data_IF_634226255606
#
_entry.id   IF_634226255606
#
_cell.length_a   1.000
_cell.length_b   1.000
_cell.length_c   1.000
_cell.angle_alpha   90.00
_cell.angle_beta   90.00
_cell.angle_gamma   90.00
#
_symmetry.space_group_name_H-M   'P 1'
#
loop_
_entity.id
_entity.type
_entity.pdbx_description
1 polymer ?
#
# COMPACT_ATOMS: atom_id res chain seq x y z
N UNK A 1 -60.68 18.90 52.82
CA UNK A 1 -61.27 18.08 52.65
C UNK A 1 -60.59 16.69 52.00
N UNK A 2 -60.49 15.87 52.65
CA UNK A 2 -60.34 14.28 52.30
C UNK A 2 -59.31 13.77 51.37
N UNK A 3 -58.12 13.31 51.51
CA UNK A 3 -57.47 12.16 51.04
C UNK A 3 -57.18 11.65 50.01
N UNK A 4 -56.83 10.90 49.35
CA UNK A 4 -55.78 9.80 49.34
C UNK A 4 -55.55 9.02 48.65
N UNK A 5 -54.49 8.26 48.10
CA UNK A 5 -53.74 7.12 47.05
C UNK A 5 -54.35 7.17 45.39
N UNK A 6 -53.09 5.76 44.83
CA UNK A 6 -52.52 5.37 44.98
C UNK A 6 -52.82 4.87 43.96
N UNK A 7 -51.35 4.93 42.52
CA UNK A 7 -50.85 3.31 41.83
C UNK A 7 -49.67 3.58 40.98
N UNK A 8 -48.46 3.05 41.44
CA UNK A 8 -48.34 2.41 40.10
C UNK A 8 -48.38 2.00 38.71
N UNK A 9 -47.86 1.63 37.48
CA UNK A 9 -47.89 0.78 36.60
C UNK A 9 -47.15 0.89 35.63
N UNK A 10 -46.11 0.03 35.09
CA UNK A 10 -44.93 -0.08 34.74
C UNK A 10 -45.17 0.17 33.41
N UNK A 11 -44.16 0.85 32.59
CA UNK A 11 -44.11 0.16 31.33
C UNK A 11 -42.73 0.53 30.81
N UNK A 12 -42.31 -0.77 30.39
CA UNK A 12 -40.18 -0.92 30.11
C UNK A 12 -40.13 -0.53 28.67
N UNK A 13 -39.04 -0.98 28.18
CA UNK A 13 -38.05 -0.50 26.63
C UNK A 13 -38.30 0.83 26.25
N UNK A 14 -36.82 1.69 25.88
CA UNK A 14 -36.07 1.03 25.31
C UNK A 14 -36.13 1.48 24.02
N UNK A 15 -36.05 2.38 23.50
CA UNK A 15 -35.24 2.48 21.51
C UNK A 15 -34.24 3.22 21.87
N UNK A 16 -33.25 3.01 21.06
CA UNK A 16 -31.78 3.50 20.50
C UNK A 16 -31.73 4.19 19.62
N UNK A 17 -30.85 5.15 19.55
CA UNK A 17 -30.05 5.49 18.12
C UNK A 17 -31.03 6.73 17.11
N UNK A 18 -30.04 7.59 17.17
CA UNK A 18 -28.91 7.75 16.24
C UNK A 18 -28.61 9.42 16.32
N UNK A 19 -27.25 9.89 16.49
CA UNK A 19 -26.40 11.08 16.17
C UNK A 19 -25.68 10.80 15.07
N UNK A 20 -25.94 11.44 13.59
CA UNK A 20 -24.77 11.41 12.70
C UNK A 20 -24.12 13.22 13.43
N UNK A 21 -22.73 13.14 13.26
CA UNK A 21 -21.76 13.94 13.11
C UNK A 21 -20.28 13.80 11.76
N UNK A 22 -20.95 14.54 10.73
CA UNK A 22 -19.90 14.79 9.81
C UNK A 22 -18.89 16.13 10.86
N UNK A 23 -17.21 16.08 10.18
CA UNK A 23 -16.76 17.05 10.88
C UNK A 23 -15.42 17.20 10.51
N UNK A 24 -14.95 17.58 9.56
CA UNK A 24 -13.18 17.83 9.34
C UNK A 24 -12.77 19.32 9.48
N UNK A 25 -11.78 19.29 10.30
CA UNK A 25 -11.24 20.46 10.84
C UNK A 25 -10.64 20.18 11.95
N UNK A 26 -8.97 20.07 11.76
CA UNK A 26 -7.98 20.70 12.57
C UNK A 26 -7.45 22.46 12.81
N UNK A 27 -6.88 22.94 13.93
CA UNK A 27 -6.06 22.00 14.98
C UNK A 27 -6.29 22.84 16.34
N UNK A 28 -5.79 22.25 17.34
CA UNK A 28 -5.54 22.46 18.69
C UNK A 28 -4.61 22.00 19.30
N UNK A 29 -3.48 22.34 19.80
CA UNK A 29 -2.62 21.86 21.00
C UNK A 29 -3.38 21.67 22.38
N UNK A 30 -2.83 20.49 23.04
CA UNK A 30 -2.62 20.43 24.18
C UNK A 30 -4.11 20.19 24.98
N UNK A 31 -4.84 18.62 25.48
CA UNK A 31 -5.33 18.41 26.93
C UNK A 31 -4.54 17.14 26.66
N UNK A 32 -3.68 16.72 27.59
CA UNK A 32 -3.48 14.84 28.18
C UNK A 32 -4.59 14.71 29.11
N UNK A 33 -5.69 14.08 28.01
CA UNK A 33 -6.77 12.91 28.66
C UNK A 33 -5.84 11.97 28.34
N UNK A 34 -5.32 10.86 29.07
CA UNK A 34 -5.27 9.78 28.69
C UNK A 34 -6.56 8.99 28.69
N UNK A 35 -7.42 8.89 27.94
CA UNK A 35 -8.22 8.50 27.41
C UNK A 35 -7.15 6.81 26.95
N UNK A 36 -7.31 5.75 27.40
CA UNK A 36 -6.65 4.73 27.52
C UNK A 36 -7.69 4.51 25.94
N UNK A 37 -6.50 4.43 24.89
CA UNK A 37 -7.26 3.89 23.70
C UNK A 37 -7.97 2.48 23.69
N UNK A 38 -9.19 2.45 23.71
CA UNK A 38 -9.56 1.40 23.69
C UNK A 38 -9.06 0.72 22.39
N UNK A 39 -8.36 -0.86 22.68
CA UNK A 39 -7.78 -1.21 21.80
C UNK A 39 -9.19 -1.94 20.46
N UNK A 40 -8.59 -1.22 19.59
CA UNK A 40 -9.86 -1.88 18.88
C UNK A 40 -9.94 -3.22 18.11
N UNK A 41 -9.81 -4.16 18.86
CA UNK A 41 -10.32 -5.38 18.52
C UNK A 41 -10.42 -5.90 17.12
N UNK A 42 -9.41 -6.47 16.46
CA UNK A 42 -9.46 -6.48 15.04
C UNK A 42 -7.96 -7.43 14.32
N UNK A 43 -7.44 -7.65 13.56
CA UNK A 43 -6.51 -8.26 12.96
C UNK A 43 -5.69 -7.09 12.80
N UNK A 44 -4.72 -6.86 13.31
CA UNK A 44 -3.76 -6.10 13.09
C UNK A 44 -2.35 -6.73 12.13
N UNK A 45 -2.41 -5.78 10.72
CA UNK A 45 -1.17 -6.06 10.27
C UNK A 45 -0.47 -4.21 9.74
N UNK A 46 0.64 -4.53 9.16
CA UNK A 46 1.46 -3.65 8.70
C UNK A 46 1.73 -2.92 7.33
N UNK A 47 1.47 -1.98 7.21
CA UNK A 47 1.17 -2.12 5.29
C UNK A 47 2.67 -0.75 5.19
N UNK A 48 2.78 -0.77 4.03
CA UNK A 48 4.10 0.43 2.58
C UNK A 48 3.08 0.54 1.65
N UNK A 49 3.27 1.77 1.14
CA UNK A 49 3.01 1.72 -0.30
C UNK A 49 4.14 2.54 -0.55
N UNK A 50 5.18 1.71 -1.77
CA UNK A 50 6.08 2.43 -1.87
C UNK A 50 7.09 2.40 -3.49
N UNK A 51 7.59 3.22 -3.58
CA UNK A 51 7.60 4.01 -5.33
C UNK A 51 9.48 4.81 -4.94
N UNK A 52 10.30 3.49 -4.10
CA UNK A 52 11.55 3.86 -3.69
C UNK A 52 12.33 3.68 -5.15
N UNK A 53 11.84 2.95 -6.39
CA UNK A 53 12.17 2.61 -7.51
C UNK A 53 12.62 3.67 -8.55
N UNK A 54 11.47 4.79 -8.11
CA UNK A 54 11.41 6.39 -8.74
C UNK A 54 12.48 7.02 -7.88
N UNK A 55 12.92 6.99 -6.93
CA UNK A 55 14.24 7.21 -6.19
C UNK A 55 12.75 8.46 -5.00
N UNK A 56 11.68 8.15 -5.29
CA UNK A 56 10.65 9.18 -4.83
C UNK A 56 10.36 9.20 -3.39
N UNK A 57 10.76 7.64 -2.84
CA UNK A 57 10.53 7.32 -1.37
C UNK A 57 8.99 6.10 -1.87
N UNK A 58 8.59 6.89 -0.23
CA UNK A 58 7.24 6.23 0.09
C UNK A 58 5.49 6.89 -0.56
N UNK A 59 4.65 6.45 -0.94
CA UNK A 59 3.16 7.06 -1.02
C UNK A 59 3.07 7.03 0.61
N UNK A 60 2.99 6.03 0.97
CA UNK A 60 2.16 5.53 2.55
C UNK A 60 3.77 4.75 3.59
N UNK A 61 4.26 5.80 3.98
CA UNK A 61 4.94 5.35 5.54
C UNK A 61 4.74 4.11 5.90
N UNK A 62 5.37 3.66 6.89
CA UNK A 62 5.12 2.00 7.61
C UNK A 62 3.91 2.78 8.72
N UNK A 63 2.68 2.08 8.32
CA UNK A 63 1.49 2.41 9.38
C UNK A 63 0.78 0.92 10.17
N UNK A 64 0.37 0.96 11.14
CA UNK A 64 -0.43 -0.17 11.57
C UNK A 64 -1.87 0.47 11.24
N UNK A 65 -2.22 -0.93 10.50
CA UNK A 65 -3.57 -1.37 10.05
C UNK A 65 -4.29 -2.09 10.73
N UNK A 66 -5.62 -1.99 11.85
CA UNK A 66 -6.11 -2.98 12.36
C UNK A 66 -7.62 -3.16 11.74
N UNK A 67 -7.76 -4.31 11.08
CA UNK A 67 -9.14 -4.62 10.62
C UNK A 67 -9.73 -5.03 11.28
N UNK A 68 -11.18 -4.45 11.59
CA UNK A 68 -12.38 -5.28 12.35
C UNK A 68 -12.58 -6.93 12.50
N UNK A 69 -12.83 -7.05 13.62
CA UNK A 69 -13.14 -8.76 14.01
C UNK A 69 -14.40 -8.79 12.92
N UNK A 70 -15.54 -7.71 12.56
CA UNK A 70 -16.47 -8.02 11.98
C UNK A 70 -16.24 -8.91 10.17
N UNK A 71 -15.21 -8.83 9.98
CA UNK A 71 -14.20 -9.29 8.98
C UNK A 71 -13.64 -10.46 9.35
N UNK A 72 -14.61 -11.76 8.52
CA UNK A 72 -14.32 -12.40 8.44
C UNK A 72 -13.02 -13.16 7.71
N UNK A 73 -11.66 -13.66 7.80
CA UNK A 73 -10.17 -14.56 7.20
C UNK A 73 -10.36 -13.24 6.29
N UNK A 74 -9.96 -11.69 6.67
CA UNK A 74 -9.23 -10.70 6.57
C UNK A 74 -8.13 -10.97 5.20
N UNK A 75 -8.08 -9.86 4.39
CA UNK A 75 -7.77 -10.27 3.40
C UNK A 75 -5.99 -8.60 3.25
N UNK A 76 -5.94 -8.95 2.23
CA UNK A 76 -4.43 -7.33 1.85
C UNK A 76 -5.28 -6.47 1.38
N UNK A 77 -6.50 -7.29 1.00
CA UNK A 77 -7.25 -6.39 0.18
C UNK A 77 -8.30 -5.38 1.13
N UNK A 78 -8.63 -6.33 2.13
CA UNK A 78 -9.39 -5.29 3.18
C UNK A 78 -8.43 -4.57 4.13
N UNK A 79 -6.91 -4.76 3.93
CA UNK A 79 -6.42 -4.28 4.92
C UNK A 79 -5.89 -2.62 4.22
N UNK A 80 -5.87 -2.86 2.20
CA UNK A 80 -5.90 -1.73 1.93
C UNK A 80 -7.25 -0.49 1.92
N UNK A 81 -8.80 -1.48 1.60
CA UNK A 81 -9.61 -0.68 2.22
C UNK A 81 -9.30 -0.07 3.22
N UNK A 82 -9.02 -0.32 4.27
CA UNK A 82 -9.13 0.18 5.63
C UNK A 82 -8.36 1.20 5.91
N UNK A 83 -7.27 1.30 5.38
CA UNK A 83 -6.46 2.42 4.90
C UNK A 83 -6.41 3.54 3.83
N UNK A 84 -7.42 3.24 2.47
CA UNK A 84 -7.57 4.22 1.93
C UNK A 84 -9.09 4.12 1.94
N UNK A 85 -9.86 4.00 2.69
CA UNK A 85 -11.65 3.51 1.96
C UNK A 85 -11.74 3.06 1.21
N UNK A 86 -13.01 2.62 0.90
CA UNK A 86 -13.57 1.99 -0.53
C UNK A 86 -13.59 3.10 -1.44
N UNK A 87 -13.46 4.50 -1.09
CA UNK A 87 -13.61 5.25 -2.54
C UNK A 87 -12.32 5.19 -3.01
N UNK A 88 -12.26 5.58 -4.09
CA UNK A 88 -10.92 5.86 -5.52
C UNK A 88 -10.12 6.97 -5.35
N UNK A 89 -10.45 7.64 -4.12
CA UNK A 89 -9.64 8.99 -3.89
C UNK A 89 -8.08 8.60 -3.67
N UNK A 90 -8.04 7.35 -2.49
CA UNK A 90 -6.53 6.90 -2.12
C UNK A 90 -5.97 5.68 -2.79
N UNK A 91 -6.96 5.49 -3.53
CA UNK A 91 -6.67 4.25 -4.17
C UNK A 91 -7.64 3.94 -5.36
N UNK A 92 -7.03 3.46 -6.72
CA UNK A 92 -8.26 2.50 -7.77
C UNK A 92 -7.99 1.13 -7.41
N UNK A 93 -9.15 0.78 -7.81
CA UNK A 93 -9.25 -0.59 -7.49
C UNK A 93 -10.85 -0.88 -8.25
N UNK A 94 -10.69 -2.14 -8.51
CA UNK A 94 -11.92 -3.01 -9.51
C UNK A 94 -11.73 -4.45 -8.93
N UNK A 95 -13.38 -4.84 -8.94
CA UNK A 95 -13.57 -6.44 -8.77
C UNK A 95 -13.48 -6.87 -10.48
N UNK A 96 -12.65 -7.87 -10.47
CA UNK A 96 -12.26 -8.31 -11.90
C UNK A 96 -12.55 -10.05 -11.50
N UNK A 97 -13.17 -10.90 -12.94
CA UNK A 97 -13.28 -12.11 -12.98
C UNK A 97 -12.24 -12.99 -12.16
N UNK A 98 -11.17 -12.66 -11.99
CA UNK A 98 -9.79 -12.96 -10.83
C UNK A 98 -9.23 -12.78 -9.50
N UNK A 99 -10.54 -11.80 -8.60
CA UNK A 99 -10.75 -11.00 -7.99
C UNK A 99 -10.18 -9.54 -8.00
N UNK A 100 -10.42 -8.99 -6.24
CA UNK A 100 -9.87 -7.76 -6.20
C UNK A 100 -8.68 -7.39 -7.00
N UNK A 101 -8.47 -6.10 -8.17
CA UNK A 101 -7.61 -5.66 -8.05
C UNK A 101 -7.08 -4.33 -7.97
N UNK A 102 -5.82 -3.53 -7.58
CA UNK A 102 -5.76 -2.16 -7.06
C UNK A 102 -4.72 -2.33 -8.79
N UNK A 103 -5.30 -1.05 -9.60
CA UNK A 103 -4.33 -0.44 -10.26
C UNK A 103 -3.38 0.71 -9.90
N UNK A 104 -3.81 1.84 -8.90
CA UNK A 104 -3.20 2.39 -8.72
C UNK A 104 -3.24 3.10 -7.19
N UNK A 105 -2.24 4.28 -6.72
CA UNK A 105 -2.65 4.61 -5.50
C UNK A 105 -2.08 6.25 -5.47
N UNK A 106 -2.93 6.95 -4.77
CA UNK A 106 -2.60 8.40 -4.68
C UNK A 106 -1.46 8.93 -4.50
N UNK A 107 -0.79 9.52 -5.61
CA UNK A 107 0.44 10.06 -5.29
C UNK A 107 0.61 11.62 -5.33
N UNK A 108 0.53 12.42 -4.33
CA UNK A 108 0.82 13.95 -4.25
C UNK A 108 1.79 14.29 -4.57
N UNK A 109 2.97 13.69 -5.13
CA UNK A 109 4.55 14.01 -5.98
C UNK A 109 3.90 14.95 -6.74
N UNK A 110 4.25 16.17 -7.22
CA UNK A 110 4.00 16.55 -8.34
C UNK A 110 5.34 16.82 -9.03
N UNK A 111 6.34 16.31 -8.62
CA UNK A 111 7.66 15.47 -9.45
C UNK A 111 7.35 14.49 -10.31
N UNK A 112 7.59 14.89 -11.96
CA UNK A 112 7.45 13.49 -12.93
C UNK A 112 9.07 12.63 -12.60
N UNK A 113 9.05 11.25 -12.80
CA UNK A 113 9.91 10.89 -12.49
C UNK A 113 10.44 10.94 -14.20
N UNK A 114 11.95 11.13 -14.45
CA UNK A 114 13.10 11.16 -15.62
C UNK A 114 12.92 9.98 -16.06
N UNK A 115 12.38 8.99 -16.91
CA UNK A 115 12.52 7.63 -17.39
C UNK A 115 13.97 7.20 -18.44
N UNK A 116 14.56 8.59 -18.13
CA UNK A 116 15.76 8.40 -18.40
C UNK A 116 17.01 7.79 -17.23
N UNK A 117 17.17 8.47 -16.22
CA UNK A 117 17.61 7.95 -14.81
C UNK A 117 17.17 6.12 -14.42
N UNK A 118 16.55 6.04 -15.43
CA UNK A 118 16.05 4.62 -15.22
C UNK A 118 17.16 3.60 -14.95
N UNK A 119 18.20 3.15 -13.92
CA UNK A 119 19.36 2.19 -13.98
C UNK A 119 19.42 0.75 -14.58
N UNK A 120 18.15 0.48 -14.74
CA UNK A 120 17.33 -0.92 -15.25
C UNK A 120 17.40 -0.97 -16.87
N UNK A 121 17.43 0.31 -17.31
CA UNK A 121 16.67 0.49 -18.46
C UNK A 121 17.46 -0.27 -19.95
N UNK A 122 18.51 -1.02 -19.50
CA UNK A 122 19.33 -1.65 -20.60
C UNK A 122 18.72 -3.16 -20.76
N UNK A 123 18.04 -3.63 -19.47
CA UNK A 123 17.78 -5.29 -19.40
C UNK A 123 15.90 -4.94 -19.76
N UNK A 124 15.59 -3.79 -20.13
CA UNK A 124 13.86 -4.04 -21.04
C UNK A 124 13.91 -3.36 -22.42
N UNK A 125 14.91 -3.84 -23.58
CA UNK A 125 14.66 -3.71 -24.73
C UNK A 125 14.01 -3.59 -25.49
N UNK A 126 12.71 -3.76 -24.70
CA UNK A 126 11.25 -3.93 -25.91
C UNK A 126 10.22 -3.05 -24.38
N UNK A 127 10.44 -2.96 -23.84
CA UNK A 127 9.13 -1.91 -23.06
C UNK A 127 8.95 -0.97 -23.97
N UNK A 128 7.67 -0.60 -23.70
CA UNK A 128 7.15 0.74 -24.32
C UNK A 128 7.31 2.18 -23.79
N UNK A 129 8.04 2.65 -23.87
CA UNK A 129 8.40 4.09 -23.11
C UNK A 129 7.52 5.54 -23.52
N UNK A 130 6.87 4.83 -24.44
CA UNK A 130 6.20 6.51 -25.02
C UNK A 130 4.67 6.21 -25.51
N UNK A 131 3.68 7.06 -25.78
CA UNK A 131 2.39 6.82 -25.62
C UNK A 131 2.09 6.99 -27.45
N UNK A 132 3.16 6.53 -28.14
CA UNK A 132 2.89 6.53 -29.69
C UNK A 132 3.09 5.04 -30.50
N UNK A 133 3.45 4.22 -29.51
CA UNK A 133 2.85 2.48 -29.73
C UNK A 133 1.33 2.39 -29.52
N UNK A 134 0.79 0.79 -29.90
CA UNK A 134 -0.45 0.72 -29.34
C UNK A 134 -0.64 0.27 -27.51
N UNK A 135 0.26 1.14 -26.95
CA UNK A 135 0.61 0.79 -25.48
C UNK A 135 0.72 2.24 -25.20
N UNK A 136 -0.51 2.93 -24.53
CA UNK A 136 -0.34 4.13 -23.86
C UNK A 136 0.26 4.21 -22.64
N UNK A 137 1.34 4.92 -22.53
CA UNK A 137 1.93 5.17 -21.28
C UNK A 137 1.64 6.07 -20.74
N UNK A 138 0.77 6.06 -19.39
CA UNK A 138 0.19 7.51 -18.59
C UNK A 138 1.63 7.92 -17.85
N UNK A 139 1.04 9.12 -17.52
CA UNK A 139 2.12 10.17 -16.43
C UNK A 139 1.10 10.85 -15.65
N UNK A 140 1.24 10.78 -14.44
CA UNK A 140 0.90 11.57 -13.20
C UNK A 140 0.59 12.92 -13.36
N UNK A 141 1.14 13.83 -14.51
CA UNK A 141 0.39 14.65 -14.76
C UNK A 141 -1.47 15.75 -14.67
N UNK A 142 -1.66 14.78 -14.41
CA UNK A 142 -3.36 15.00 -14.65
C UNK A 142 -4.24 14.73 -13.47
N UNK A 143 -4.42 13.43 -12.91
CA UNK A 143 -5.15 13.00 -12.19
C UNK A 143 -4.84 12.23 -10.45
N UNK A 144 -3.04 12.93 -9.77
CA UNK A 144 -2.52 12.89 -8.81
C UNK A 144 -2.52 11.28 -8.35
N UNK A 145 -2.41 10.36 -9.11
CA UNK A 145 -2.21 8.31 -9.13
C UNK A 145 -0.49 8.46 -9.67
N UNK A 146 -0.15 7.48 -8.98
CA UNK A 146 0.62 6.38 -9.42
C UNK A 146 -0.04 5.29 -9.72
N UNK A 147 0.05 4.87 -11.50
CA UNK A 147 -1.11 4.19 -11.84
C UNK A 147 -0.50 3.01 -12.38
N UNK A 148 -0.66 2.06 -12.85
CA UNK A 148 -0.04 0.90 -13.25
C UNK A 148 0.26 1.30 -14.73
N UNK A 149 0.90 0.96 -16.01
CA UNK A 149 1.44 1.74 -16.83
C UNK A 149 1.82 2.90 -17.28
N UNK A 150 2.52 3.44 -15.98
CA UNK A 150 2.79 4.59 -15.66
C UNK A 150 4.34 4.49 -16.04
N UNK A 151 5.06 5.72 -16.75
CA UNK A 151 6.02 5.99 -17.01
C UNK A 151 7.07 4.92 -18.18
N UNK A 152 6.04 3.46 -17.95
CA UNK A 152 6.45 2.34 -19.08
C UNK A 152 4.96 1.54 -19.19
N UNK A 153 4.97 0.70 -20.42
CA UNK A 153 4.24 -0.31 -20.88
C UNK A 153 4.00 -1.57 -20.02
N UNK A 154 5.19 -1.30 -18.69
CA UNK A 154 4.93 -3.33 -17.92
C UNK A 154 5.34 -2.83 -16.64
N UNK A 155 5.14 -1.13 -16.13
CA UNK A 155 5.10 -0.50 -14.61
C UNK A 155 3.90 -1.08 -14.28
N UNK A 156 3.82 -1.53 -12.91
CA UNK A 156 2.94 -2.02 -12.00
C UNK A 156 3.39 -1.95 -10.58
N UNK A 157 2.03 -2.33 -10.11
CA UNK A 157 1.66 -2.89 -8.26
C UNK A 157 2.42 -3.60 -8.12
N UNK A 158 3.86 -4.26 -7.59
CA UNK A 158 3.89 -5.40 -6.61
C UNK A 158 3.48 -5.92 -5.56
N UNK A 159 2.57 -6.42 -4.69
CA UNK A 159 2.12 -6.75 -3.55
C UNK A 159 2.98 -7.72 -3.21
N UNK A 160 3.33 -8.13 -2.28
CA UNK A 160 3.84 -9.09 -0.85
C UNK A 160 3.44 -8.72 0.15
N UNK A 161 3.45 -10.50 0.51
CA UNK A 161 3.08 -10.25 2.12
C UNK A 161 3.87 -11.35 3.05
N UNK A 162 4.46 -10.24 4.11
CA UNK A 162 5.85 -11.35 4.58
C UNK A 162 6.83 -11.47 3.89
N UNK A 163 7.36 -10.28 3.13
CA UNK A 163 8.43 -10.22 1.55
C UNK A 163 8.65 -11.36 0.53
N UNK A 164 7.13 -12.25 0.50
CA UNK A 164 7.02 -13.33 -0.34
C UNK A 164 5.89 -12.24 -1.46
N UNK A 165 6.30 -12.43 -2.88
CA UNK A 165 5.00 -12.27 -4.02
C UNK A 165 4.32 -13.16 -4.40
N UNK A 166 4.57 -14.39 -3.50
CA UNK A 166 3.84 -15.43 -4.05
C UNK A 166 2.22 -15.30 -3.84
N UNK A 167 1.39 -13.94 -3.45
CA UNK A 167 0.19 -13.64 -2.96
C UNK A 167 -0.11 -12.83 -4.04
N UNK A 168 -1.74 -12.92 -4.15
CA UNK A 168 -2.15 -11.63 -4.76
C UNK A 168 -2.90 -10.32 -3.42
N UNK A 169 -4.31 -9.82 -3.88
CA UNK A 169 -4.38 -8.89 -2.99
C UNK A 169 -5.90 -9.29 -2.33
N UNK A 170 -6.05 -10.71 -2.62
CA UNK A 170 -7.07 -11.45 -1.72
C UNK A 170 -6.62 -12.79 -1.08
N UNK A 171 -5.19 -12.93 -1.29
CA UNK A 171 -4.60 -13.22 0.32
C UNK A 171 -4.79 -12.85 1.32
N UNK A 172 -4.94 -14.19 2.30
CA UNK A 172 -5.69 -13.95 3.97
C UNK A 172 -4.55 -13.51 4.44
N UNK A 173 -4.81 -12.49 5.24
CA UNK A 173 -4.14 -12.15 6.84
C UNK A 173 -3.78 -12.36 7.82
N UNK A 174 -2.69 -12.24 8.57
CA UNK A 174 -3.43 -12.17 10.13
C UNK A 174 -1.92 -11.72 11.00
N UNK A 175 -2.91 -11.63 11.98
CA UNK A 175 -1.76 -10.42 12.98
C UNK A 175 -0.05 -10.06 12.69
N UNK A 176 0.59 -9.47 12.92
CA UNK A 176 1.39 -9.33 13.04
C UNK A 176 2.19 -9.00 11.25
N UNK A 177 1.45 -9.41 10.55
CA UNK A 177 1.96 -9.38 8.77
C UNK A 177 2.03 -8.44 8.41
N UNK A 178 3.14 -8.20 7.63
CA UNK A 178 3.21 -7.14 6.98
C UNK A 178 3.58 -7.21 5.20
N UNK A 179 2.66 -6.28 4.81
CA UNK A 179 1.92 -5.71 3.54
C UNK A 179 3.19 -4.50 3.00
N UNK A 180 3.18 -4.73 1.71
CA UNK A 180 4.29 -3.98 0.72
C UNK A 180 3.54 -3.91 -0.47
N UNK A 181 3.39 -2.67 -0.59
CA UNK A 181 2.54 -2.07 -2.07
C UNK A 181 3.83 -1.57 -3.06
N UNK A 182 4.50 -1.81 -3.52
CA UNK A 182 5.88 -1.67 -4.15
C UNK A 182 5.89 -1.16 -5.72
N UNK A 183 5.92 0.06 -6.15
CA UNK A 183 5.99 0.40 -7.51
C UNK A 183 7.22 -0.19 -8.34
N UNK A 184 7.24 -0.51 -9.21
CA UNK A 184 7.87 -1.11 -10.44
C UNK A 184 7.48 -0.66 -11.58
N UNK A 185 9.09 -0.73 -12.13
CA UNK A 185 9.54 -0.31 -13.83
C UNK A 185 9.27 -1.56 -14.47
N UNK A 186 9.78 -3.02 -13.95
CA UNK A 186 10.16 -4.39 -14.39
C UNK A 186 9.58 -5.28 -13.83
N UNK A 187 8.28 -5.21 -13.57
CA UNK A 187 7.47 -6.00 -13.08
C UNK A 187 7.98 -7.23 -11.63
N UNK A 188 8.49 -6.27 -11.11
CA UNK A 188 9.19 -6.73 -9.69
C UNK A 188 10.73 -7.18 -9.85
N UNK A 189 11.49 -7.47 -11.14
CA UNK A 189 12.53 -7.73 -11.33
C UNK A 189 13.46 -6.45 -11.04
N UNK A 190 13.07 -5.05 -10.71
CA UNK A 190 13.99 -4.04 -10.37
C UNK A 190 13.47 -3.91 -8.50
N UNK A 191 12.75 -4.87 -7.84
CA UNK A 191 12.88 -5.02 -6.43
C UNK A 191 13.28 -6.04 -6.27
N UNK A 192 13.68 -6.80 -6.63
CA UNK A 192 14.91 -8.02 -5.87
C UNK A 192 14.08 -9.38 -6.57
N UNK A 193 13.29 -9.39 -7.03
CA UNK A 193 11.88 -10.58 -7.36
C UNK A 193 12.42 -10.67 -8.50
N UNK A 194 11.90 -12.73 -8.64
CA UNK A 194 11.64 -13.14 -10.46
C UNK A 194 10.85 -12.28 -11.03
N UNK A 195 10.40 -12.37 -11.92
CA UNK A 195 9.20 -11.44 -12.64
C UNK A 195 9.10 -12.29 -14.32
N UNK A 196 8.24 -11.60 -15.10
CA UNK A 196 8.04 -12.10 -16.39
C UNK A 196 8.09 -10.58 -16.65
N UNK A 197 8.91 -10.38 -17.92
CA UNK A 197 9.21 -9.10 -18.53
C UNK A 197 9.09 -9.44 -20.16
N UNK A 198 9.10 -8.64 -21.05
CA UNK A 198 9.06 -8.41 -22.36
C UNK A 198 10.51 -8.92 -22.82
N UNK A 199 10.69 -9.70 -23.94
CA UNK A 199 11.50 -10.78 -24.48
C UNK A 199 11.90 -10.10 -25.83
N UNK A 200 12.84 -10.41 -26.18
CA UNK A 200 13.61 -9.95 -27.91
C UNK A 200 13.64 -8.72 -28.26
N UNK A 201 13.33 -8.40 -29.37
CA UNK A 201 13.87 -6.83 -30.45
C UNK A 201 12.21 -6.39 -30.85
N UNK A 202 10.91 -7.41 -30.49
CA UNK A 202 9.94 -6.93 -31.66
C UNK A 202 9.04 -7.17 -30.68
N UNK A 203 7.68 -6.29 -30.86
CA UNK A 203 6.74 -6.49 -30.34
C UNK A 203 5.95 -7.67 -31.34
N UNK A 204 4.72 -8.16 -31.07
CA UNK A 204 4.28 -9.18 -31.71
C UNK A 204 3.07 -9.06 -32.94
N UNK A 205 3.24 -9.13 -33.99
CA UNK A 205 2.29 -8.95 -34.83
C UNK A 205 1.03 -8.25 -34.51
N UNK A 206 0.84 -7.98 -33.21
CA UNK A 206 -0.77 -7.70 -32.68
C UNK A 206 -0.14 -6.24 -31.42
N UNK A 207 0.96 -5.95 -31.60
CA UNK A 207 1.07 -5.07 -30.69
C UNK A 207 1.63 -5.22 -29.37
N UNK A 208 1.39 -6.67 -29.00
CA UNK A 208 2.15 -7.46 -27.54
C UNK A 208 2.84 -7.81 -27.03
N UNK A 209 3.79 -7.80 -25.91
CA UNK A 209 4.97 -7.94 -25.73
C UNK A 209 4.92 -9.43 -25.94
N UNK A 210 6.09 -9.72 -26.60
CA UNK A 210 6.16 -11.12 -26.29
C UNK A 210 7.09 -11.88 -24.23
N UNK A 211 5.86 -11.87 -23.63
CA UNK A 211 6.77 -12.34 -22.15
C UNK A 211 7.54 -13.50 -21.86
N UNK A 212 8.30 -13.41 -21.19
CA UNK A 212 9.21 -14.46 -20.63
C UNK A 212 9.84 -14.19 -19.07
N UNK A 213 10.20 -15.48 -18.44
CA UNK A 213 10.84 -15.31 -17.32
C UNK A 213 12.08 -14.20 -17.35
N UNK A 214 12.46 -13.76 -16.13
CA UNK A 214 12.87 -12.71 -15.49
C UNK A 214 13.56 -13.12 -14.26
N UNK A 215 14.79 -13.49 -14.08
CA UNK A 215 15.46 -13.01 -12.67
C UNK A 215 15.37 -11.75 -12.28
N UNK A 216 15.95 -11.87 -10.96
CA UNK A 216 15.84 -10.60 -10.44
C UNK A 216 16.90 -9.73 -11.01
N UNK A 217 16.96 -8.09 -10.98
CA UNK A 217 18.18 -7.01 -11.39
C UNK A 217 18.96 -6.57 -10.53
N UNK A 218 18.81 -7.18 -9.04
CA UNK A 218 19.35 -6.45 -7.99
C UNK A 218 20.09 -7.78 -7.69
N UNK A 219 21.42 -7.00 -6.81
CA UNK A 219 22.65 -8.34 -6.95
C UNK A 219 22.37 -8.86 -5.03
N UNK A 220 21.13 -8.16 -4.38
CA UNK A 220 20.53 -8.22 -3.09
C UNK A 220 19.42 -7.64 -2.52
N UNK A 221 19.09 -8.33 -1.63
CA UNK A 221 17.25 -7.78 -1.25
C UNK A 221 17.52 -8.25 -0.10
N UNK A 222 16.95 -7.33 0.75
CA UNK A 222 16.76 -7.77 2.26
C UNK A 222 15.27 -8.01 2.84
N UNK A 223 14.91 -8.83 3.76
CA UNK A 223 13.81 -8.50 4.21
C UNK A 223 13.18 -7.55 5.30
N UNK A 224 12.59 -6.36 4.60
CA UNK A 224 12.47 -5.55 5.68
C UNK A 224 11.07 -5.36 6.29
N UNK A 225 10.51 -6.61 6.68
CA UNK A 225 9.28 -6.75 7.64
C UNK A 225 9.74 -6.30 9.46
N UNK A 226 10.38 -6.42 9.55
CA UNK A 226 10.23 -6.25 10.98
C UNK A 226 10.87 -5.03 11.28
N UNK A 227 11.91 -4.16 10.46
CA UNK A 227 12.02 -2.21 9.88
C UNK A 227 10.37 -2.53 9.73
N UNK A 228 9.79 -2.53 9.06
CA UNK A 228 8.43 -2.07 8.59
C UNK A 228 7.98 -1.72 9.85
N UNK A 229 7.69 -3.47 10.95
CA UNK A 229 6.69 -3.22 12.12
C UNK A 229 7.56 -2.39 12.69
N UNK A 230 8.84 -1.88 13.22
CA UNK A 230 9.24 -1.22 13.94
C UNK A 230 8.91 0.45 13.56
N UNK A 231 9.03 0.81 12.52
CA UNK A 231 8.83 2.12 12.17
C UNK A 231 7.21 2.23 12.28
N UNK A 232 6.09 1.83 12.11
CA UNK A 232 4.78 1.71 12.09
C UNK A 232 4.65 1.81 13.72
N UNK A 233 5.36 0.98 14.57
CA UNK A 233 4.88 1.27 15.85
C UNK A 233 5.40 2.43 16.74
N UNK A 234 6.43 2.62 16.53
CA UNK A 234 7.49 4.33 16.55
C UNK A 234 6.86 5.27 16.17
N UNK A 235 7.01 5.00 14.76
CA UNK A 235 6.07 6.03 13.97
C UNK A 235 7.41 7.55 14.01
N UNK A 236 7.03 8.72 13.27
CA UNK A 236 8.33 9.26 13.28
C UNK A 236 8.87 9.68 14.16
N UNK A 237 8.39 9.69 15.83
CA UNK A 237 9.43 9.75 16.77
C UNK A 237 10.59 9.03 16.75
N UNK A 238 10.45 7.90 16.53
CA UNK A 238 11.68 6.87 16.61
C UNK A 238 12.64 7.71 16.52
N UNK A 239 14.20 7.48 17.52
CA UNK A 239 15.59 8.53 17.57
C UNK A 239 16.39 8.40 16.66
N UNK A 240 15.94 7.34 15.27
CA UNK A 240 16.84 7.13 13.94
C UNK A 240 15.50 6.71 12.93
N UNK A 241 14.45 7.87 12.85
CA UNK A 241 13.60 7.74 11.46
C UNK A 241 14.04 7.84 10.70
N UNK A 242 15.13 8.70 10.13
CA UNK A 242 15.42 8.81 8.94
C UNK A 242 16.46 8.19 8.80
N UNK A 243 17.42 7.37 8.84
CA UNK A 243 18.28 6.19 9.07
C UNK A 243 17.44 4.76 8.81
N UNK A 244 16.44 4.71 9.36
CA UNK A 244 15.53 3.40 9.30
C UNK A 244 14.37 3.91 7.94
N UNK A 245 14.40 4.97 7.72
CA UNK A 245 13.65 5.42 6.02
C UNK A 245 14.45 5.37 4.83
N UNK A 246 15.82 5.55 5.15
CA UNK A 246 16.45 5.29 4.24
C UNK A 246 16.79 4.07 4.14
N UNK A 247 16.88 3.23 5.16
CA UNK A 247 17.27 1.56 4.82
C UNK A 247 16.00 0.90 4.50
N UNK A 248 14.80 1.46 4.67
CA UNK A 248 13.27 1.09 3.93
C UNK A 248 13.67 1.73 2.29
N UNK A 249 13.88 2.34 1.84
CA UNK A 249 14.27 3.23 0.48
C UNK A 249 15.17 2.17 -0.44
N UNK A 250 16.33 1.42 0.38
CA UNK A 250 17.37 0.96 -0.49
C UNK A 250 17.22 0.23 -0.99
N UNK A 251 16.94 -0.21 -2.28
CA UNK A 251 16.54 -1.44 -3.08
C UNK A 251 17.77 -2.36 -2.33
N UNK A 252 18.78 -2.02 -2.73
CA UNK A 252 20.20 -3.02 -2.74
C UNK A 252 20.59 -2.98 -1.58
N UNK A 253 19.75 -2.74 -0.05
CA UNK A 253 20.39 -2.81 1.14
C UNK A 253 20.98 -4.24 1.64
N UNK A 254 21.80 -4.54 2.56
CA UNK A 254 22.53 -5.95 2.52
C UNK A 254 21.86 -6.24 3.97
N UNK A 255 20.83 -7.44 4.14
CA UNK A 255 20.18 -7.75 5.18
C UNK A 255 20.95 -7.50 6.67
N UNK A 256 22.42 -7.68 7.19
CA UNK A 256 23.17 -6.67 8.15
C UNK A 256 23.02 -5.57 8.52
N UNK A 257 22.74 -4.84 7.31
CA UNK A 257 22.38 -3.52 8.06
C UNK A 257 21.42 -2.86 8.61
N UNK A 258 20.30 -4.13 7.69
CA UNK A 258 18.78 -3.85 8.21
C UNK A 258 18.55 -4.88 9.75
N UNK A 259 19.46 -5.65 9.84
CA UNK A 259 19.49 -6.21 11.24
C UNK A 259 19.94 -5.72 12.06
N UNK A 260 21.46 -4.46 12.26
CA UNK A 260 21.95 -4.01 12.67
C UNK A 260 20.95 -2.33 13.27
N UNK A 261 19.83 -2.09 12.35
CA UNK A 261 18.90 -1.42 12.90
C UNK A 261 17.64 -1.22 13.68
N UNK A 262 17.64 -2.74 14.37
CA UNK A 262 16.42 -3.62 14.66
C UNK A 262 16.56 -3.28 16.41
#
# INVERSE_FOLDING_TARGET
MFKKKLLQRKLLSVSLAALFAVGIGAPSLAHANTKEAVASSGTTVYLTVEKSVLGQGLIQAPVKVTIPDSVQNPTIYDALKTQFGESQDGMKHAMTQYGPYVSAFADKNETLYDTAQYQHKDKLPNVCWSTNKNQEVKTNATDKFLSEKEYNGVAGWVTTLNDSKDVTIASTVKDGDVIRCQFSLAAGCDLGYSGWIPQGEELTEYGYYNWGPSSSFLNTKADKSELIRKMANEGQSATNYDKLMNALNDLEIEQEVVDGLL
#
